data_IF_424010207167
#
_entry.id   IF_424010207167
#
_cell.length_a   1.000
_cell.length_b   1.000
_cell.length_c   1.000
_cell.angle_alpha   90.00
_cell.angle_beta   90.00
_cell.angle_gamma   90.00
#
_symmetry.space_group_name_H-M   'P 1'
#
loop_
_entity.id
_entity.type
_entity.pdbx_description
1 polymer ?
#
# COMPACT_ATOMS: atom_id res chain seq x y z
N UNK A 1 -35.36 16.63 -3.79
CA UNK A 1 -34.53 16.36 -2.60
C UNK A 1 -33.21 16.14 -3.88
N UNK A 2 -32.49 16.41 -4.82
CA UNK A 2 -31.66 16.27 -5.47
C UNK A 2 -30.17 15.35 -4.62
N UNK A 3 -29.89 14.22 -4.65
CA UNK A 3 -28.76 13.19 -4.17
C UNK A 3 -27.66 13.98 -5.24
N UNK A 4 -26.81 14.53 -4.73
CA UNK A 4 -25.30 15.04 -5.21
C UNK A 4 -24.71 13.70 -6.09
N UNK A 5 -24.89 14.07 -7.36
CA UNK A 5 -24.38 13.75 -8.27
C UNK A 5 -22.38 13.36 -7.80
N UNK A 6 -22.41 12.06 -8.33
CA UNK A 6 -20.71 11.93 -8.65
C UNK A 6 -19.36 12.59 -7.29
N UNK A 7 -20.00 11.89 -6.83
CA UNK A 7 -18.85 10.97 -5.60
C UNK A 7 -18.65 9.42 -6.08
N UNK A 8 -17.69 9.21 -6.81
CA UNK A 8 -17.46 7.87 -7.09
C UNK A 8 -17.67 7.06 -6.09
N UNK A 9 -18.40 5.91 -6.52
CA UNK A 9 -18.81 5.08 -5.57
C UNK A 9 -17.70 4.13 -4.73
N UNK A 10 -18.03 3.59 -3.32
CA UNK A 10 -16.89 3.31 -2.67
C UNK A 10 -16.06 1.98 -3.21
N UNK A 11 -16.96 1.37 -3.95
CA UNK A 11 -16.38 0.34 -4.58
C UNK A 11 -15.41 0.37 -5.87
N UNK A 12 -16.07 1.64 -6.56
CA UNK A 12 -15.20 1.68 -7.80
C UNK A 12 -13.70 2.83 -7.32
N UNK A 13 -13.72 3.53 -5.86
CA UNK A 13 -12.33 3.82 -5.38
C UNK A 13 -11.54 2.75 -5.10
N UNK A 14 -12.35 1.19 -4.58
CA UNK A 14 -11.27 0.48 -4.22
C UNK A 14 -10.95 -0.42 -5.24
N UNK A 15 -11.61 -0.17 -6.30
CA UNK A 15 -11.24 -1.44 -7.61
C UNK A 15 -9.94 -0.32 -8.16
N UNK A 16 -10.33 1.34 -8.25
CA UNK A 16 -9.22 1.77 -8.99
C UNK A 16 -7.87 1.57 -7.73
N UNK A 17 -7.96 1.60 -6.81
CA UNK A 17 -6.91 1.75 -5.71
C UNK A 17 -5.97 -0.20 -5.90
N UNK A 18 -7.13 -0.95 -6.13
CA UNK A 18 -6.53 -2.13 -6.77
C UNK A 18 -5.75 -1.89 -7.90
N UNK A 19 -5.87 -1.23 -9.31
CA UNK A 19 -5.52 -0.96 -10.37
C UNK A 19 -4.78 -0.50 -10.27
N UNK A 20 -4.19 0.86 -9.92
CA UNK A 20 -2.80 1.55 -9.19
C UNK A 20 -2.09 0.66 -8.34
N UNK A 21 -2.35 -0.14 -7.43
CA UNK A 21 -1.39 -1.10 -6.68
C UNK A 21 -0.97 -2.02 -7.91
N UNK A 22 -1.64 -2.81 -8.88
CA UNK A 22 -1.14 -3.72 -9.62
C UNK A 22 0.08 -3.04 -11.10
N UNK A 23 -0.39 -1.85 -10.92
CA UNK A 23 0.94 -1.05 -11.97
C UNK A 23 1.85 -0.95 -10.88
N UNK A 24 1.86 -0.46 -9.47
CA UNK A 24 3.52 -0.47 -8.88
C UNK A 24 3.69 -1.87 -9.04
N UNK A 25 2.68 -2.80 -8.87
CA UNK A 25 3.51 -4.06 -8.60
C UNK A 25 4.09 -4.73 -9.99
N UNK A 26 4.03 -4.20 -11.04
CA UNK A 26 4.39 -4.69 -12.51
C UNK A 26 6.21 -3.51 -12.58
N UNK A 27 5.14 -2.49 -12.36
CA UNK A 27 6.26 -1.35 -12.83
C UNK A 27 7.65 -1.47 -11.52
N UNK A 28 7.26 -1.50 -10.38
CA UNK A 28 7.98 -1.87 -9.55
C UNK A 28 9.02 -3.65 -9.59
N UNK A 29 8.42 -4.52 -10.17
CA UNK A 29 9.41 -5.34 -10.88
C UNK A 29 9.99 -5.06 -11.96
N UNK A 30 9.55 -4.30 -13.06
CA UNK A 30 10.10 -4.18 -13.79
C UNK A 30 11.12 -2.44 -13.76
N UNK A 31 11.60 -2.22 -12.65
CA UNK A 31 12.36 -1.31 -11.58
C UNK A 31 13.57 -1.94 -11.13
N UNK A 32 13.40 -3.51 -10.57
CA UNK A 32 14.15 -4.27 -10.06
C UNK A 32 14.84 -4.79 -11.41
N UNK A 33 14.12 -5.30 -12.27
CA UNK A 33 15.30 -6.12 -13.43
C UNK A 33 15.82 -4.96 -14.19
N UNK A 34 15.10 -3.80 -14.37
CA UNK A 34 16.03 -2.90 -15.45
C UNK A 34 17.04 -2.07 -14.65
N UNK A 35 17.38 -2.24 -13.78
CA UNK A 35 18.07 -1.38 -12.30
C UNK A 35 18.88 -0.66 -12.83
N UNK A 36 19.40 0.00 -12.94
CA UNK A 36 21.20 1.11 -13.87
C UNK A 36 20.14 1.95 -15.30
N UNK A 37 19.15 1.04 -15.55
CA UNK A 37 18.96 1.61 -17.04
C UNK A 37 17.80 2.86 -17.16
N UNK A 38 17.40 3.84 -17.87
CA UNK A 38 16.78 4.56 -18.51
C UNK A 38 14.91 4.06 -18.19
N UNK A 39 14.92 2.99 -18.59
CA UNK A 39 13.41 2.25 -18.55
C UNK A 39 13.31 1.43 -17.17
N UNK A 40 14.23 1.16 -16.48
CA UNK A 40 14.06 1.29 -14.92
C UNK A 40 14.17 2.07 -13.92
N UNK A 41 14.58 3.66 -14.51
CA UNK A 41 14.23 4.57 -13.74
C UNK A 41 13.09 4.75 -13.76
N UNK A 42 12.29 4.98 -15.46
CA UNK A 42 11.17 5.47 -15.35
C UNK A 42 10.25 4.40 -15.01
N UNK A 43 10.32 3.61 -15.14
CA UNK A 43 9.47 2.24 -14.20
C UNK A 43 9.54 2.73 -12.83
N UNK A 44 9.92 3.39 -12.28
CA UNK A 44 10.80 3.67 -10.66
C UNK A 44 9.52 4.35 -10.39
N UNK A 45 10.24 5.56 -10.81
CA UNK A 45 8.76 6.71 -10.62
C UNK A 45 7.70 6.73 -11.25
N UNK A 46 6.81 5.74 -12.28
CA UNK A 46 5.74 5.44 -12.51
C UNK A 46 4.83 4.62 -11.22
N UNK A 47 5.94 3.77 -10.81
CA UNK A 47 5.63 3.14 -9.39
C UNK A 47 5.45 3.85 -8.49
N UNK A 48 5.82 5.14 -8.08
CA UNK A 48 5.98 5.85 -7.25
C UNK A 48 4.56 6.80 -6.96
N UNK A 49 4.62 7.01 -8.50
CA UNK A 49 3.55 7.86 -8.52
C UNK A 49 2.17 7.20 -8.54
N UNK A 50 2.15 5.99 -8.53
CA UNK A 50 0.55 5.07 -8.85
C UNK A 50 0.38 4.57 -7.38
N UNK A 51 1.31 4.54 -6.62
CA UNK A 51 1.24 4.72 -5.35
C UNK A 51 1.14 5.53 -4.74
N UNK A 52 1.27 6.62 -4.78
CA UNK A 52 0.80 8.27 -4.18
C UNK A 52 -1.00 7.86 -4.32
N UNK A 53 -1.09 7.37 -6.08
CA UNK A 53 -2.38 6.92 -6.55
C UNK A 53 -3.16 6.14 -4.95
N UNK A 54 -2.85 5.05 -4.66
CA UNK A 54 -3.34 4.18 -4.08
C UNK A 54 -3.28 4.43 -2.28
N UNK A 55 -2.23 5.09 -2.12
CA UNK A 55 -2.26 5.72 -1.00
C UNK A 55 -3.42 7.12 -0.57
N UNK A 56 -3.74 7.86 -1.69
CA UNK A 56 -4.78 8.82 -1.30
C UNK A 56 -6.14 8.15 -1.68
N UNK A 57 -6.38 7.22 -2.27
CA UNK A 57 -7.86 5.82 -2.80
C UNK A 57 -8.22 5.55 -1.14
N UNK A 58 -6.66 4.42 -0.97
CA UNK A 58 -7.27 3.81 0.70
C UNK A 58 -7.42 5.01 1.45
N UNK A 59 -6.71 5.81 1.97
CA UNK A 59 -7.39 7.11 2.62
C UNK A 59 -8.83 7.37 2.32
N UNK A 60 -9.69 7.44 1.34
CA UNK A 60 -10.77 7.50 1.18
C UNK A 60 -11.82 6.30 1.21
N UNK A 61 -10.93 5.52 1.34
CA UNK A 61 -11.78 4.16 1.55
C UNK A 61 -12.08 4.04 3.23
N UNK A 62 -10.89 4.07 3.95
CA UNK A 62 -10.80 3.92 5.20
C UNK A 62 -11.16 5.68 6.14
N UNK A 63 -10.97 6.41 5.54
CA UNK A 63 -11.68 7.41 5.82
C UNK A 63 -13.33 7.20 7.49
N UNK A 64 -14.22 6.63 6.96
CA UNK A 64 -15.22 6.26 7.63
C UNK A 64 -15.12 5.46 9.08
N UNK A 65 -13.57 4.47 8.63
CA UNK A 65 -13.13 3.83 9.98
C UNK A 65 -12.56 4.82 11.18
N UNK A 66 -11.38 5.14 10.32
CA UNK A 66 -11.06 6.57 11.66
C UNK A 66 -10.00 7.27 10.72
N UNK A 67 -10.39 8.58 10.60
CA UNK A 67 -9.44 9.69 9.71
C UNK A 67 -8.33 9.65 10.26
N UNK A 68 -8.25 10.03 11.83
CA UNK A 68 -6.90 9.85 11.96
C UNK A 68 -5.56 9.07 11.59
N UNK A 69 -5.77 7.56 11.53
CA UNK A 69 -4.96 6.65 11.09
C UNK A 69 -5.29 6.57 10.08
N UNK A 70 -5.75 6.39 8.98
CA UNK A 70 -5.56 6.99 7.63
C UNK A 70 -4.98 7.75 6.91
N UNK A 71 -4.95 9.28 7.77
CA UNK A 71 -3.89 10.07 7.44
C UNK A 71 -2.58 9.63 7.60
N UNK A 72 -2.54 9.36 8.98
CA UNK A 72 -1.43 8.57 9.35
C UNK A 72 -1.21 7.61 8.64
N UNK A 73 -1.47 6.49 7.68
CA UNK A 73 -1.24 5.27 7.00
C UNK A 73 -0.73 6.69 5.74
N UNK A 74 -1.75 7.32 5.47
CA UNK A 74 -1.49 8.04 4.06
C UNK A 74 0.18 8.99 4.63
N UNK A 75 0.47 9.71 5.51
CA UNK A 75 1.52 10.74 5.63
C UNK A 75 3.04 9.41 6.01
N UNK A 76 2.57 8.43 6.46
CA UNK A 76 3.66 7.10 6.76
C UNK A 76 4.14 6.78 5.24
N UNK A 77 3.00 6.61 4.58
CA UNK A 77 3.58 5.94 3.01
C UNK A 77 4.07 7.19 1.83
N UNK A 78 3.48 8.06 2.17
CA UNK A 78 3.81 9.39 1.12
C UNK A 78 5.80 9.75 1.92
N UNK A 79 6.15 9.31 3.00
CA UNK A 79 7.18 9.44 3.37
C UNK A 79 8.34 8.48 2.46
N UNK A 80 7.26 6.95 2.43
CA UNK A 80 8.10 5.92 2.27
C UNK A 80 8.47 6.28 0.50
N UNK A 81 6.92 6.77 -0.52
CA UNK A 81 7.45 7.07 -1.45
C UNK A 81 8.41 7.89 -1.91
N UNK A 82 8.82 9.03 -1.22
CA UNK A 82 9.42 10.32 -1.35
C UNK A 82 11.41 9.62 -1.32
N UNK A 83 11.27 8.69 -0.34
CA UNK A 83 12.95 7.97 -0.93
C UNK A 83 13.02 6.78 -1.04
N UNK A 84 12.19 5.88 -1.63
CA UNK A 84 12.40 4.93 -2.77
C UNK A 84 12.46 4.80 -3.85
N UNK A 85 11.60 5.09 -4.67
CA UNK A 85 11.91 5.63 -5.95
C UNK A 85 12.52 7.16 -6.07
N UNK A 86 12.84 7.60 -6.14
CA UNK A 86 14.06 9.17 -5.73
C UNK A 86 15.56 8.07 -5.47
N UNK A 87 15.26 7.22 -4.49
CA UNK A 87 16.92 6.34 -3.97
C UNK A 87 17.17 5.37 -5.28
N UNK A 88 16.60 4.76 -6.16
CA UNK A 88 16.38 4.50 -7.41
C UNK A 88 16.84 5.27 -8.47
N UNK A 89 16.56 6.40 -8.22
CA UNK A 89 17.80 7.61 -9.91
C UNK A 89 18.69 7.51 -9.20
N UNK A 90 19.11 8.23 -7.85
CA UNK A 90 19.73 9.38 -6.98
C UNK A 90 21.09 8.37 -6.78
N UNK A 91 20.67 6.48 -6.81
CA UNK A 91 22.03 5.75 -6.36
C UNK A 91 21.64 6.02 -5.03
N UNK A 92 20.77 5.97 -4.05
CA UNK A 92 21.21 6.24 -2.65
C UNK A 92 22.02 4.43 -2.48
N UNK A 93 22.72 4.89 -1.15
CA UNK A 93 23.81 3.57 -0.64
C UNK A 93 22.11 2.51 -0.11
N UNK A 94 22.64 1.13 -0.31
CA UNK A 94 21.19 0.39 0.18
C UNK A 94 20.30 0.34 1.23
N UNK A 95 21.26 1.25 2.57
CA UNK A 95 20.83 1.73 3.58
C UNK A 95 19.76 2.40 3.40
N UNK A 96 19.49 2.88 2.11
CA UNK A 96 18.10 3.69 2.41
C UNK A 96 17.27 2.83 1.99
N UNK A 97 17.24 1.91 1.40
CA UNK A 97 16.46 1.11 0.88
C UNK A 97 15.79 0.37 1.95
N UNK A 98 16.39 0.26 3.23
CA UNK A 98 16.03 -0.42 4.36
C UNK A 98 15.19 0.06 5.28
N UNK A 99 15.28 1.42 5.31
CA UNK A 99 14.84 2.71 6.10
C UNK A 99 12.83 2.72 5.09
N UNK A 100 13.30 2.83 3.91
CA UNK A 100 12.09 2.43 3.24
C UNK A 100 11.46 1.68 3.44
N UNK A 101 12.03 0.15 3.46
CA UNK A 101 10.93 -1.13 3.79
C UNK A 101 10.20 -1.28 5.40
N UNK A 102 11.33 -0.43 6.02
CA UNK A 102 10.39 -0.01 7.70
C UNK A 102 8.96 0.83 7.57
N UNK A 103 9.60 1.98 7.34
CA UNK A 103 8.29 2.66 6.69
C UNK A 103 7.19 1.95 6.06
N UNK A 104 7.29 1.16 5.12
CA UNK A 104 6.77 0.64 4.61
C UNK A 104 5.95 -0.45 5.43
N UNK A 105 6.50 -0.75 6.01
CA UNK A 105 6.54 -2.14 7.50
C UNK A 105 5.36 -1.28 8.12
N UNK A 106 5.58 -0.39 9.01
CA UNK A 106 4.41 0.47 9.79
C UNK A 106 3.23 0.87 8.65
N UNK A 107 3.42 1.51 7.77
CA UNK A 107 1.83 1.57 6.86
C UNK A 107 1.78 0.68 6.64
N UNK A 108 1.93 -0.81 6.35
CA UNK A 108 1.19 -2.29 5.87
C UNK A 108 0.34 -2.38 7.59
N UNK A 109 1.27 -1.80 8.72
CA UNK A 109 0.17 -2.22 9.99
C UNK A 109 -0.94 -1.58 10.31
N UNK A 110 -0.82 -0.65 9.46
CA UNK A 110 -1.75 0.75 9.76
C UNK A 110 -3.15 0.67 9.15
N UNK A 111 -2.53 -0.11 7.73
CA UNK A 111 -3.86 0.00 6.83
C UNK A 111 -4.32 -1.63 7.10
N UNK A 112 -3.51 -2.78 7.61
CA UNK A 112 -4.17 -4.10 8.00
C UNK A 112 -4.74 -3.99 9.08
N UNK A 113 -4.74 -3.05 10.60
CA UNK A 113 -5.58 -2.54 11.47
C UNK A 113 -6.57 -2.24 10.90
N UNK A 114 -6.62 -1.56 10.38
CA UNK A 114 -7.53 -0.31 9.13
C UNK A 114 -8.83 -1.56 8.67
N UNK A 115 -8.01 -2.51 8.33
CA UNK A 115 -8.88 -3.23 7.46
C UNK A 115 -9.36 -4.36 8.33
N UNK A 116 -8.99 -4.87 9.76
CA UNK A 116 -9.36 -5.46 10.52
C UNK A 116 -10.50 -5.18 11.47
N UNK A 117 -10.55 -3.48 11.24
CA UNK A 117 -11.86 -2.79 11.78
C UNK A 117 -12.80 -2.58 10.68
N UNK A 118 -12.82 -2.25 9.44
CA UNK A 118 -13.58 -2.03 8.78
C UNK A 118 -14.02 -3.67 8.55
N UNK A 119 -15.78 -3.40 8.78
CA UNK A 119 -16.80 -4.59 8.64
C UNK A 119 -16.57 -5.12 7.00
N UNK A 120 -16.35 -4.06 6.12
CA UNK A 120 -16.98 -3.66 4.58
C UNK A 120 -15.30 -4.37 3.62
N UNK A 121 -14.26 -5.00 4.39
CA UNK A 121 -13.28 -5.63 3.94
C UNK A 121 -12.85 -7.21 4.82
N UNK A 122 -12.73 -8.84 4.13
CA UNK A 122 -12.57 -9.39 5.11
C UNK A 122 -10.91 -9.24 5.73
N UNK A 123 -11.68 -9.86 7.13
CA UNK A 123 -10.37 -9.84 7.99
C UNK A 123 -9.42 -10.86 7.89
N UNK A 124 -9.32 -11.89 6.72
CA UNK A 124 -8.11 -12.42 6.55
C UNK A 124 -7.22 -11.87 5.37
N UNK A 125 -7.45 -10.49 4.73
CA UNK A 125 -6.81 -9.39 3.87
C UNK A 125 -6.04 -8.48 4.92
N UNK A 126 -7.11 -8.34 5.79
CA UNK A 126 -6.39 -7.35 7.01
C UNK A 126 -4.94 -7.97 7.55
N UNK A 127 -4.92 -9.48 8.27
CA UNK A 127 -4.25 -10.46 8.91
C UNK A 127 -3.16 -10.31 7.98
N UNK A 128 -2.86 -10.43 6.36
CA UNK A 128 -1.93 -10.41 5.38
C UNK A 128 -1.19 -9.33 5.62
N UNK A 129 -2.25 -8.24 5.74
CA UNK A 129 -1.36 -7.02 5.29
C UNK A 129 -0.56 -6.76 6.81
N UNK A 130 -1.04 -6.93 7.95
CA UNK A 130 -0.60 -7.28 9.03
C UNK A 130 0.82 -7.50 9.08
N UNK A 131 0.77 -9.28 8.36
CA UNK A 131 2.10 -9.98 8.36
C UNK A 131 3.10 -9.57 7.13
N UNK A 132 2.15 -8.58 6.20
CA UNK A 132 3.58 -7.86 5.77
C UNK A 132 4.58 -6.77 6.42
N UNK A 133 3.23 -6.27 7.63
CA UNK A 133 4.11 -5.21 8.10
C UNK A 133 5.37 -5.68 8.85
N UNK A 134 4.98 -7.11 9.30
CA UNK A 134 5.89 -7.19 10.49
C UNK A 134 6.99 -7.94 9.82
N UNK A 135 6.92 -8.47 8.29
CA UNK A 135 7.76 -8.64 7.57
C UNK A 135 8.95 -7.94 6.97
N UNK A 136 8.52 -6.60 7.29
CA UNK A 136 9.05 -5.26 6.41
C UNK A 136 9.73 -5.07 8.07
N UNK A 137 9.40 -4.50 9.04
CA UNK A 137 9.95 -4.08 10.34
C UNK A 137 11.24 -5.55 10.80
N UNK A 138 11.70 -6.34 9.92
CA UNK A 138 12.67 -6.99 9.90
C UNK A 138 13.75 -6.56 9.59
N UNK A 139 13.81 -5.60 8.50
CA UNK A 139 14.73 -4.69 7.99
C UNK A 139 15.41 -4.00 9.06
N UNK A 140 14.67 -3.53 10.52
CA UNK A 140 15.43 -2.77 11.46
C UNK A 140 16.75 -3.38 11.92
N UNK A 141 16.94 -4.77 11.61
CA UNK A 141 18.20 -5.39 11.86
C UNK A 141 18.86 -5.80 10.69
N UNK A 142 19.77 -5.12 10.53
CA UNK A 142 21.04 -5.81 9.62
C UNK A 142 21.17 -7.16 9.35
N UNK A 143 21.55 -8.05 10.75
CA UNK A 143 21.19 -9.14 10.55
C UNK A 143 20.12 -9.95 10.24
N UNK A 144 19.33 -9.47 10.59
CA UNK A 144 17.98 -10.19 10.52
C UNK A 144 17.32 -10.07 8.97
N UNK A 145 17.83 -9.37 8.28
CA UNK A 145 17.69 -8.92 6.73
C UNK A 145 18.36 -9.75 6.14
N UNK A 146 19.69 -10.11 6.44
CA UNK A 146 20.88 -10.93 5.92
C UNK A 146 20.41 -12.14 5.79
N UNK A 147 20.14 -12.64 7.06
CA UNK A 147 19.41 -14.22 7.19
C UNK A 147 18.15 -14.40 6.71
N UNK A 148 17.23 -13.31 6.47
CA UNK A 148 16.19 -13.84 5.70
C UNK A 148 15.74 -13.81 3.99
N UNK A 149 17.30 -13.41 3.66
CA UNK A 149 17.65 -12.92 2.28
C UNK A 149 17.62 -14.18 1.87
N UNK A 150 16.80 -14.79 0.12
CA UNK A 150 15.98 -13.65 -0.30
C UNK A 150 14.43 -13.57 -0.05
N UNK A 151 14.12 -14.13 0.99
CA UNK A 151 12.65 -14.46 1.68
C UNK A 151 11.86 -13.31 2.39
N UNK A 152 12.89 -12.25 2.73
CA UNK A 152 12.10 -11.41 3.27
C UNK A 152 11.44 -10.36 3.03
N UNK A 153 11.29 -10.48 1.63
CA UNK A 153 10.38 -9.49 0.07
C UNK A 153 9.06 -10.53 0.08
N UNK A 154 9.18 -11.50 0.31
CA UNK A 154 7.36 -12.15 0.55
C UNK A 154 6.42 -11.99 1.76
N UNK A 155 6.68 -11.64 2.88
CA UNK A 155 5.78 -11.07 3.55
C UNK A 155 4.60 -9.92 2.55
N UNK A 156 5.75 -9.15 2.45
CA UNK A 156 5.11 -8.08 1.41
C UNK A 156 4.31 -8.23 0.51
N UNK A 157 4.94 -8.97 -0.72
CA UNK A 157 4.16 -9.77 -1.82
C UNK A 157 3.07 -10.55 -1.44
N UNK A 158 3.01 -10.86 -0.15
CA UNK A 158 1.62 -12.15 -0.23
C UNK A 158 0.83 -10.69 0.79
N UNK A 159 0.81 -10.01 1.59
CA UNK A 159 0.18 -8.75 1.88
C UNK A 159 -0.27 -7.99 1.14
N UNK A 160 -0.07 -7.01 0.29
CA UNK A 160 -0.28 -6.11 -0.89
C UNK A 160 -0.73 -6.88 -2.00
N UNK A 161 -0.26 -8.11 -2.63
CA UNK A 161 -0.44 -8.85 -3.23
C UNK A 161 -2.13 -9.25 -2.99
N UNK A 162 -2.09 -9.84 -2.34
CA UNK A 162 -3.92 -10.18 -1.61
C UNK A 162 -4.34 -9.33 -1.58
N UNK A 163 -4.01 -7.84 -0.96
CA UNK A 163 -5.13 -6.43 -1.09
C UNK A 163 -5.26 -6.51 -2.24
N UNK A 164 -4.28 -6.62 -3.31
CA UNK A 164 -4.52 -5.91 -4.77
C UNK A 164 -6.01 -6.69 -5.41
N UNK A 165 -5.24 -7.97 -5.18
CA UNK A 165 -6.07 -8.98 -5.69
C UNK A 165 -7.78 -8.87 -5.27
N UNK A 166 -8.10 -8.82 -3.83
CA UNK A 166 -9.27 -9.00 -3.35
C UNK A 166 -10.03 -6.97 -4.14
N UNK A 167 -9.09 -6.16 -4.00
CA UNK A 167 -9.88 -4.66 -4.36
C UNK A 167 -9.89 -5.00 -5.88
N UNK A 168 -9.32 -5.68 -6.49
CA UNK A 168 -9.52 -5.56 -8.01
C UNK A 168 -10.69 -6.60 -7.71
N UNK A 169 -10.89 -7.83 -7.75
CA UNK A 169 -11.89 -8.65 -8.19
C UNK A 169 -13.43 -8.43 -7.42
N UNK A 170 -12.94 -7.82 -5.90
CA UNK A 170 -13.94 -8.05 -5.07
C UNK A 170 -14.16 -6.48 -4.96
N UNK A 171 -13.33 -5.64 -4.71
CA UNK A 171 -14.17 -4.40 -4.20
C UNK A 171 -14.39 -4.35 -2.65
N UNK A 172 -14.60 -3.20 -2.30
CA UNK A 172 -15.56 -3.14 -1.15
C UNK A 172 -16.72 -3.10 -0.70
N UNK A 173 -17.85 -3.87 0.26
CA UNK A 173 -18.89 -3.64 0.35
C UNK A 173 -19.79 -2.59 0.50
N UNK A 174 -20.05 -1.95 -0.35
CA UNK A 174 -20.88 -0.96 -0.37
C UNK A 174 -21.76 -0.33 0.69
N UNK A 175 -22.49 -1.22 1.16
CA UNK A 175 -23.63 -1.39 2.32
C UNK A 175 -22.86 -0.77 3.20
N UNK A 176 -22.22 -1.94 3.96
CA UNK A 176 -21.34 -1.65 5.22
C UNK A 176 -20.59 -0.61 5.44
N UNK A 177 -19.81 0.13 4.11
CA UNK A 177 -19.10 1.23 4.07
C UNK A 177 -19.84 2.29 4.36
N UNK A 178 -21.36 2.39 3.68
CA UNK A 178 -21.87 3.34 3.87
C UNK A 178 -22.67 4.02 5.24
N UNK A 179 -22.85 2.54 6.03
CA UNK A 179 -23.42 2.78 6.83
C UNK A 179 -22.39 3.37 8.01
N UNK A 180 -20.72 2.32 7.60
CA UNK A 180 -19.94 2.89 8.91
C UNK A 180 -19.14 4.70 8.49
N UNK A 181 -20.00 5.50 7.80
CA UNK A 181 -19.67 6.85 6.74
C UNK A 181 -21.15 7.04 7.57
N UNK A 182 -21.80 7.05 7.83
CA UNK A 182 -23.05 7.31 8.25
C UNK A 182 -23.14 7.27 9.72
N UNK A 183 -22.28 6.79 10.15
CA UNK A 183 -22.50 6.33 12.02
C UNK A 183 -21.74 7.44 12.89
N UNK A 184 -20.58 8.33 12.01
CA UNK A 184 -19.61 9.48 12.31
C UNK A 184 -20.00 10.83 11.93
#
# INVERSE_FOLDING_TARGET
MTAPADAASPRSKARLAGIFYLITFVTGGLALFGSGSLLGAAAGLVAGASYIAVTLLLYGVFKPVSRRLSLLAAVVSLVGCGIGPLGMVVRLPGQANNITLVIFGVYCLLIGYLILRSTFLPRAVGALMVFAGLGWLTFLSPALARDLYPYGFLPGIIGEGALTLWLLLFGVDAEKWTELANAH
#
